data_IF_731425694541
#
_entry.id   IF_731425694541
#
_cell.length_a   1.000
_cell.length_b   1.000
_cell.length_c   1.000
_cell.angle_alpha   90.00
_cell.angle_beta   90.00
_cell.angle_gamma   90.00
#
_symmetry.space_group_name_H-M   'P 1'
#
loop_
_entity.id
_entity.type
_entity.pdbx_description
1 polymer ?
#
# COMPACT_ATOMS: atom_id res chain seq x y z
N UNK A 1 -8.10 -9.25 28.26
CA UNK A 1 -8.10 -10.10 28.65
C UNK A 1 -7.20 -11.78 29.12
N UNK A 2 -8.28 -12.33 29.97
CA UNK A 2 -7.23 -13.46 30.20
C UNK A 2 -6.73 -14.23 29.36
N UNK A 3 -7.58 -13.91 27.78
CA UNK A 3 -7.95 -14.92 26.74
C UNK A 3 -6.47 -13.81 25.43
N UNK A 4 -6.24 -12.72 25.88
CA UNK A 4 -5.39 -11.59 25.40
C UNK A 4 -6.22 -11.43 24.20
N UNK A 5 -7.67 -10.95 24.02
CA UNK A 5 -8.45 -10.01 23.62
C UNK A 5 -9.03 -9.17 24.42
N UNK A 6 -9.76 -8.40 23.87
CA UNK A 6 -11.03 -6.79 24.18
C UNK A 6 -11.43 -6.42 23.24
N UNK A 7 -12.37 -5.55 24.15
CA UNK A 7 -13.51 -5.02 22.75
C UNK A 7 -12.42 -3.85 22.18
N UNK A 8 -13.26 -3.93 20.83
CA UNK A 8 -12.34 -2.45 20.01
C UNK A 8 -13.34 -1.30 20.11
N UNK A 9 -12.63 0.27 20.34
CA UNK A 9 -12.96 1.29 20.26
C UNK A 9 -13.70 1.59 19.02
N UNK A 10 -13.60 0.85 18.26
CA UNK A 10 -14.03 1.25 16.69
C UNK A 10 -15.84 0.68 16.32
N UNK A 11 -15.96 0.05 17.48
CA UNK A 11 -17.26 -0.36 17.96
C UNK A 11 -18.14 -1.63 16.69
N UNK A 12 -19.06 -1.70 16.77
CA UNK A 12 -19.50 -3.12 15.42
C UNK A 12 -18.36 -4.81 15.43
N UNK A 13 -18.89 -4.94 16.68
CA UNK A 13 -18.61 -6.45 16.90
C UNK A 13 -16.95 -6.51 17.00
N UNK A 14 -15.83 -5.61 16.30
CA UNK A 14 -14.71 -5.68 16.56
C UNK A 14 -13.96 -5.77 17.71
N UNK A 15 -12.93 -6.92 17.05
CA UNK A 15 -12.23 -6.96 18.66
C UNK A 15 -11.06 -6.61 18.24
N UNK A 16 -9.98 -6.54 19.54
CA UNK A 16 -8.63 -6.16 19.86
C UNK A 16 -7.92 -7.18 20.05
N UNK A 17 -6.62 -7.66 19.58
CA UNK A 17 -5.86 -8.66 19.90
C UNK A 17 -4.87 -7.97 20.81
N UNK A 18 -4.37 -8.75 22.15
CA UNK A 18 -3.27 -8.78 22.58
C UNK A 18 -1.89 -9.42 22.61
N UNK A 19 -0.97 -9.16 23.17
CA UNK A 19 0.04 -9.65 23.02
C UNK A 19 0.04 -11.60 23.40
N UNK A 20 -0.93 -11.75 24.08
CA UNK A 20 -1.19 -13.48 24.44
C UNK A 20 -2.07 -13.82 23.11
N UNK A 21 -2.51 -13.26 22.69
CA UNK A 21 -3.25 -13.87 21.69
C UNK A 21 -2.58 -14.44 20.43
N UNK A 22 -2.00 -13.01 19.95
CA UNK A 22 -0.88 -13.25 18.92
C UNK A 22 0.21 -14.32 19.29
N UNK A 23 0.92 -14.42 20.43
CA UNK A 23 1.83 -15.35 20.79
C UNK A 23 1.16 -16.97 20.90
N UNK A 24 -0.02 -17.32 21.02
CA UNK A 24 -1.01 -18.10 21.41
C UNK A 24 -1.09 -19.02 19.83
N UNK A 25 -1.72 -18.09 18.70
CA UNK A 25 -1.98 -18.08 17.41
C UNK A 25 -0.67 -18.04 16.66
N UNK A 26 0.45 -17.69 16.73
CA UNK A 26 1.46 -18.02 16.20
C UNK A 26 2.40 -19.60 15.99
N UNK A 27 1.91 -19.51 17.80
CA UNK A 27 2.87 -20.98 18.09
C UNK A 27 1.70 -22.23 17.74
N UNK A 28 0.18 -21.91 17.16
CA UNK A 28 -0.30 -23.22 16.93
C UNK A 28 -0.57 -23.34 15.46
N UNK A 29 -0.27 -22.03 14.65
CA UNK A 29 -0.10 -22.36 13.63
C UNK A 29 1.34 -22.00 12.69
N UNK A 30 2.03 -22.33 13.39
CA UNK A 30 3.71 -22.63 13.13
C UNK A 30 4.34 -21.57 12.38
N UNK A 31 3.55 -20.40 12.68
CA UNK A 31 4.18 -19.03 11.63
C UNK A 31 4.51 -18.47 12.76
N UNK A 32 6.00 -17.49 11.86
CA UNK A 32 7.08 -16.16 12.72
C UNK A 32 6.35 -15.08 13.06
N UNK A 33 5.22 -14.31 12.21
CA UNK A 33 4.84 -13.12 12.44
C UNK A 33 3.54 -12.83 11.57
N UNK A 34 2.61 -12.31 12.10
CA UNK A 34 1.28 -11.36 11.35
C UNK A 34 1.82 -10.27 10.55
N UNK A 35 1.71 -10.34 9.64
CA UNK A 35 1.39 -9.01 8.27
C UNK A 35 0.60 -8.40 8.32
N UNK A 36 -0.06 -7.12 8.73
CA UNK A 36 -1.68 -6.89 8.55
C UNK A 36 -1.80 -5.70 7.94
N UNK A 37 -2.37 -5.20 7.30
CA UNK A 37 -2.71 -3.58 6.89
C UNK A 37 -3.90 -2.91 7.58
N UNK A 38 -4.79 -1.56 7.39
CA UNK A 38 -5.60 -1.40 8.15
C UNK A 38 -5.94 -0.51 8.64
N UNK A 39 -4.81 0.07 9.75
CA UNK A 39 -4.40 0.89 10.33
C UNK A 39 -3.66 1.94 9.83
N UNK A 40 -4.41 3.72 9.72
CA UNK A 40 -3.06 4.13 9.30
C UNK A 40 -1.81 5.06 10.52
N UNK A 41 -0.86 4.63 9.28
CA UNK A 41 0.63 5.19 10.20
C UNK A 41 1.25 5.73 9.37
N UNK A 42 1.63 7.05 10.02
CA UNK A 42 2.48 8.35 9.26
C UNK A 42 3.66 7.23 9.00
N UNK A 43 4.38 6.79 9.97
CA UNK A 43 5.45 5.62 9.75
C UNK A 43 5.51 4.79 8.16
N UNK A 44 4.75 4.53 7.93
CA UNK A 44 4.59 3.39 6.63
C UNK A 44 4.39 2.11 7.18
N UNK A 45 5.37 1.76 8.38
CA UNK A 45 5.52 0.14 8.67
C UNK A 45 5.47 0.84 10.38
N UNK A 46 4.65 -0.07 11.24
CA UNK A 46 4.36 -0.48 12.35
C UNK A 46 4.80 -1.62 12.62
N UNK A 47 5.76 -1.59 14.32
CA UNK A 47 5.88 -2.71 14.71
C UNK A 47 5.21 -3.39 16.05
N UNK A 48 4.37 -4.01 16.65
CA UNK A 48 4.02 -4.29 17.76
C UNK A 48 3.65 -5.89 18.07
N UNK A 49 3.36 -5.64 19.30
CA UNK A 49 3.68 -7.10 20.30
C UNK A 49 4.37 -7.61 20.29
N UNK A 50 5.36 -6.97 20.44
CA UNK A 50 6.82 -7.87 21.04
C UNK A 50 7.51 -7.70 18.78
N UNK A 51 7.31 -7.43 18.39
CA UNK A 51 7.93 -7.37 17.09
C UNK A 51 7.42 -8.30 16.12
N UNK A 52 6.17 -8.93 16.80
CA UNK A 52 5.37 -10.00 15.90
C UNK A 52 3.72 -9.41 14.70
N UNK A 53 3.77 -8.37 15.19
CA UNK A 53 2.90 -7.91 14.31
C UNK A 53 3.43 -6.80 13.68
N UNK A 54 3.52 -6.29 12.10
CA UNK A 54 3.73 -5.60 11.16
C UNK A 54 2.62 -4.97 10.48
N UNK A 55 2.46 -4.09 10.80
CA UNK A 55 1.29 -3.00 10.04
C UNK A 55 1.86 -1.93 8.71
N UNK A 56 1.38 -2.41 7.79
CA UNK A 56 1.61 -1.80 6.51
C UNK A 56 0.80 -0.96 6.51
N UNK A 57 1.22 0.37 5.64
CA UNK A 57 0.39 1.71 5.28
C UNK A 57 0.89 1.85 4.26
N UNK A 58 0.45 1.24 2.74
CA UNK A 58 1.23 1.75 1.57
C UNK A 58 0.38 2.77 0.51
N UNK A 59 0.28 3.50 1.62
CA UNK A 59 -0.41 5.13 1.11
C UNK A 59 0.80 6.07 1.67
N UNK A 60 1.03 7.32 0.97
CA UNK A 60 1.81 8.48 1.66
C UNK A 60 0.33 9.56 1.82
N UNK A 61 -0.76 9.53 1.31
CA UNK A 61 -1.71 10.53 1.24
C UNK A 61 -2.41 10.66 2.89
N UNK A 62 -2.52 11.88 3.45
CA UNK A 62 -3.03 12.23 4.71
C UNK A 62 -4.00 11.67 5.11
N UNK A 63 -3.99 10.82 5.90
CA UNK A 63 -5.40 10.13 6.68
C UNK A 63 -5.06 10.58 8.35
N UNK A 64 -5.30 11.72 8.16
CA UNK A 64 -5.32 12.06 9.15
C UNK A 64 -3.82 11.87 10.48
N UNK A 65 -2.94 11.54 9.19
CA UNK A 65 -1.20 11.53 9.91
C UNK A 65 -0.56 12.54 9.67
N UNK A 66 -0.69 13.58 8.68
CA UNK A 66 0.23 14.48 8.60
C UNK A 66 0.79 14.58 7.23
N UNK A 67 1.32 15.96 6.71
CA UNK A 67 2.10 16.08 5.38
C UNK A 67 2.74 15.42 5.53
N UNK A 68 3.66 14.68 6.13
CA UNK A 68 5.18 13.75 6.57
C UNK A 68 4.74 12.25 5.89
N UNK A 69 3.32 11.71 6.19
CA UNK A 69 3.48 10.32 5.99
C UNK A 69 4.05 9.68 4.93
N UNK A 70 4.40 8.65 5.45
CA UNK A 70 5.32 7.24 4.92
C UNK A 70 4.26 6.73 4.39
N UNK A 71 5.09 6.28 2.95
CA UNK A 71 4.33 4.77 2.34
C UNK A 71 4.98 3.62 2.79
N UNK A 72 4.57 2.67 3.53
CA UNK A 72 5.48 1.68 3.76
C UNK A 72 5.55 0.45 2.73
N UNK A 73 6.67 -0.35 2.70
CA UNK A 73 6.56 -1.66 1.79
C UNK A 73 7.59 -2.87 2.99
N UNK A 74 7.32 -3.72 2.73
CA UNK A 74 7.55 -4.59 3.16
C UNK A 74 8.56 -6.00 1.67
N UNK A 75 9.60 -6.06 1.99
CA UNK A 75 10.69 -6.87 1.29
C UNK A 75 10.65 -8.30 1.95
N UNK A 76 10.11 -8.60 1.70
CA UNK A 76 10.79 -10.30 1.98
C UNK A 76 11.31 -11.13 1.12
N UNK A 77 12.80 -11.69 1.77
CA UNK A 77 13.29 -12.57 1.03
C UNK A 77 13.54 -13.74 1.94
N UNK A 78 14.33 -14.75 1.37
CA UNK A 78 14.28 -16.41 1.99
C UNK A 78 15.08 -16.00 3.76
N UNK A 79 15.89 -15.64 3.75
CA UNK A 79 16.56 -15.29 5.62
C UNK A 79 16.06 -13.31 6.03
N UNK A 80 15.82 -12.40 4.98
CA UNK A 80 15.67 -11.26 5.54
C UNK A 80 13.88 -10.72 5.42
N UNK A 81 13.71 -9.49 6.09
CA UNK A 81 12.56 -8.80 5.80
C UNK A 81 13.04 -7.24 6.06
N UNK A 82 12.85 -6.50 4.83
CA UNK A 82 13.33 -4.88 4.91
C UNK A 82 12.31 -4.29 4.60
N UNK A 83 12.44 -3.42 5.52
CA UNK A 83 11.13 -2.57 5.27
C UNK A 83 12.15 -1.65 4.11
N UNK A 84 10.93 -1.11 3.53
CA UNK A 84 10.93 0.41 2.60
C UNK A 84 10.06 1.60 2.84
N UNK A 85 10.68 2.14 3.57
CA UNK A 85 9.33 3.47 3.64
C UNK A 85 9.85 4.51 2.58
N UNK A 86 8.83 5.07 1.68
CA UNK A 86 8.75 6.06 0.54
C UNK A 86 8.39 6.89 1.10
N UNK A 87 8.98 8.08 1.12
CA UNK A 87 8.24 9.33 1.53
C UNK A 87 8.36 10.28 0.22
N UNK A 88 6.92 11.40 0.59
CA UNK A 88 6.82 12.11 -0.29
C UNK A 88 7.23 13.30 -0.75
N UNK A 89 8.56 13.20 -0.03
CA UNK A 89 10.37 14.27 -0.56
C UNK A 89 10.76 13.83 -1.84
N UNK A 90 10.22 12.44 -1.98
CA UNK A 90 11.59 11.64 -3.03
C UNK A 90 10.51 11.32 -4.31
N UNK A 91 10.28 12.33 -5.62
CA UNK A 91 9.75 12.03 -6.50
C UNK A 91 10.61 10.91 -6.94
N UNK A 92 9.72 10.05 -7.63
CA UNK A 92 10.48 9.04 -8.56
C UNK A 92 11.32 9.30 -9.24
N UNK A 93 12.56 8.89 -9.27
CA UNK A 93 13.77 9.29 -10.12
C UNK A 93 13.78 8.44 -10.70
N UNK A 94 13.37 7.02 -10.68
CA UNK A 94 13.43 5.78 -11.67
C UNK A 94 12.37 5.00 -11.62
N UNK A 95 10.77 5.60 -10.86
CA UNK A 95 9.48 4.77 -11.25
C UNK A 95 8.82 6.24 -12.00
N UNK A 96 8.92 5.82 -13.19
CA UNK A 96 7.87 6.70 -14.29
C UNK A 96 6.42 6.41 -14.12
N UNK A 97 5.64 7.25 -13.87
CA UNK A 97 4.18 6.93 -13.90
C UNK A 97 3.29 6.20 -15.07
N UNK A 98 2.92 5.17 -15.18
CA UNK A 98 2.11 4.71 -16.23
C UNK A 98 1.40 5.64 -17.03
N UNK A 99 1.88 6.68 -17.32
CA UNK A 99 1.36 7.37 -18.05
C UNK A 99 1.71 7.08 -19.70
N UNK A 100 0.96 6.37 -20.48
CA UNK A 100 1.37 6.16 -21.91
C UNK A 100 1.23 7.81 -22.76
N UNK A 101 0.72 8.82 -21.99
CA UNK A 101 0.78 10.67 -22.29
C UNK A 101 2.04 10.68 -22.99
N UNK A 102 3.23 10.67 -21.73
CA UNK A 102 4.19 11.13 -21.55
C UNK A 102 4.57 11.20 -22.37
N UNK A 103 4.58 9.50 -23.19
CA UNK A 103 6.08 8.62 -23.87
C UNK A 103 5.86 8.96 -25.49
N UNK A 104 4.49 9.50 -25.79
CA UNK A 104 4.02 10.40 -27.35
C UNK A 104 4.73 11.20 -27.29
N UNK A 105 5.15 12.37 -25.85
CA UNK A 105 5.25 13.62 -26.21
C UNK A 105 7.10 13.92 -25.92
N UNK A 106 7.58 12.63 -25.92
CA UNK A 106 8.97 12.66 -25.57
C UNK A 106 9.72 12.87 -27.56
N UNK A 107 10.89 13.29 -27.49
CA UNK A 107 11.87 13.01 -28.28
C UNK A 107 12.08 11.47 -29.05
N UNK A 108 12.48 11.27 -29.89
CA UNK A 108 12.29 9.90 -30.38
C UNK A 108 13.67 9.59 -29.48
N UNK A 109 15.04 10.20 -29.52
CA UNK A 109 16.31 9.52 -28.92
C UNK A 109 16.06 9.74 -27.28
N UNK A 110 15.28 10.00 -26.77
CA UNK A 110 14.59 9.91 -25.77
C UNK A 110 13.71 8.60 -25.20
N UNK A 111 13.06 8.21 -26.18
CA UNK A 111 12.16 7.12 -25.97
C UNK A 111 13.30 6.14 -26.79
N UNK A 112 14.23 6.17 -27.40
CA UNK A 112 14.99 4.80 -27.91
C UNK A 112 15.75 4.60 -26.75
N UNK A 113 16.49 5.38 -26.16
CA UNK A 113 17.55 5.37 -24.65
C UNK A 113 16.64 5.04 -23.78
N UNK A 114 15.48 4.94 -23.57
CA UNK A 114 14.13 4.32 -22.56
C UNK A 114 13.84 2.73 -22.80
N UNK A 115 13.72 2.69 -24.15
CA UNK A 115 13.64 1.35 -24.51
C UNK A 115 14.78 0.31 -24.48
N UNK A 116 16.11 0.99 -24.77
CA UNK A 116 17.76 0.52 -24.28
C UNK A 116 17.81 0.10 -22.84
N UNK A 117 17.12 0.58 -21.93
CA UNK A 117 17.44 0.63 -20.76
C UNK A 117 16.25 0.10 -20.29
N UNK A 118 15.65 -0.82 -20.71
CA UNK A 118 14.10 -1.59 -20.08
C UNK A 118 13.35 -0.67 -19.80
N UNK A 119 12.97 0.77 -19.47
CA UNK A 119 12.61 1.44 -18.82
C UNK A 119 10.73 1.39 -19.74
N UNK A 120 10.63 1.29 -20.81
CA UNK A 120 9.78 1.35 -22.01
C UNK A 120 9.83 0.06 -22.67
N UNK A 121 8.43 -0.37 -23.09
CA UNK A 121 8.40 -1.64 -24.33
C UNK A 121 8.23 -0.65 -25.21
N UNK A 122 8.74 -1.24 -26.55
CA UNK A 122 8.52 -1.28 -27.64
C UNK A 122 7.10 -0.67 -28.15
N UNK A 123 6.41 -1.57 -27.62
CA UNK A 123 4.82 -2.04 -27.84
C UNK A 123 4.15 -0.56 -27.33
N UNK A 124 4.40 -0.47 -26.14
CA UNK A 124 4.01 0.74 -25.78
C UNK A 124 4.44 2.49 -26.49
N UNK A 125 5.53 2.12 -26.87
CA UNK A 125 5.78 3.36 -27.98
C UNK A 125 5.05 3.61 -29.02
N UNK A 126 4.80 2.78 -29.47
CA UNK A 126 3.71 3.02 -30.54
C UNK A 126 1.90 2.53 -30.65
N UNK A 127 1.99 2.46 -29.38
CA UNK A 127 0.03 2.15 -29.18
C UNK A 127 -0.75 3.50 -29.74
N UNK A 128 -1.38 3.22 -30.89
CA UNK A 128 -2.34 4.14 -31.61
C UNK A 128 -3.84 3.99 -30.82
N UNK A 129 -4.18 4.98 -30.28
CA UNK A 129 -5.98 5.33 -29.53
C UNK A 129 -6.72 4.43 -30.40
N UNK A 130 -6.91 3.34 -29.30
CA UNK A 130 -8.58 3.28 -29.21
C UNK A 130 -9.13 2.60 -28.02
N UNK A 131 -9.27 3.66 -27.10
CA UNK A 131 -10.41 3.68 -25.74
C UNK A 131 -10.15 5.25 -25.17
N UNK A 132 -11.17 5.70 -25.40
CA UNK A 132 -11.38 6.56 -24.52
C UNK A 132 -12.59 6.13 -23.41
N UNK A 133 -11.88 5.83 -22.45
CA UNK A 133 -12.66 5.65 -21.14
C UNK A 133 -13.10 6.92 -20.43
N UNK A 134 -13.99 7.58 -20.86
CA UNK A 134 -14.72 8.26 -20.32
C UNK A 134 -15.70 7.90 -19.00
N UNK A 135 -14.89 8.05 -17.62
CA UNK A 135 -15.59 7.86 -16.19
C UNK A 135 -16.21 8.63 -16.08
N UNK A 136 -17.67 8.50 -16.29
CA UNK A 136 -18.99 9.71 -15.70
C UNK A 136 -18.94 9.42 -14.25
N UNK A 137 -18.74 10.80 -13.65
CA UNK A 137 -18.82 10.68 -11.94
C UNK A 137 -20.52 10.35 -11.50
N UNK A 138 -21.22 9.08 -11.06
CA UNK A 138 -22.42 9.20 -10.85
C UNK A 138 -22.18 9.16 -9.58
N UNK A 139 -22.12 10.18 -9.02
CA UNK A 139 -22.74 10.34 -7.39
C UNK A 139 -24.46 10.76 -7.35
N UNK A 140 -24.90 10.06 -6.69
CA UNK A 140 -26.79 9.74 -6.82
C UNK A 140 -26.95 9.03 -4.96
N UNK A 141 -26.88 9.63 -4.34
CA UNK A 141 -27.94 9.03 -2.96
C UNK A 141 -28.00 7.91 -2.28
N UNK A 142 -28.19 8.53 -0.92
CA UNK A 142 -28.49 7.46 0.02
C UNK A 142 -29.95 6.59 0.07
N UNK A 143 -30.01 5.48 0.25
CA UNK A 143 -31.18 5.31 1.12
C UNK A 143 -31.48 4.92 2.95
N UNK A 144 -31.62 5.32 3.57
CA UNK A 144 -31.89 4.80 4.73
C UNK A 144 -32.22 3.41 4.74
N UNK A 145 -31.89 2.87 5.81
CA UNK A 145 -32.35 0.99 6.43
C UNK A 145 -33.18 1.54 8.09
N UNK A 146 -33.85 1.78 7.72
CA UNK A 146 -34.75 1.49 9.50
C UNK A 146 -34.79 -0.07 10.00
N UNK A 147 -33.93 -0.60 11.29
CA UNK A 147 -34.71 -1.53 11.82
C UNK A 147 -34.61 -1.14 13.34
#
# INVERSE_FOLDING_TARGET
DETGFGESLRGGGAVCFGRKAVMEFLKETDLSYVVRAHEAHGEGVLLSKGAKVMTVFSTSKDHGQGDDALAGCLLVDVDRIEIINRSVRYPPKYVLPRNSKRVRAMSEENRERRIRLGLITAAMAYEHDQSEDEYEDDDLDGEQIEI
#
